data_IF_677857223462
#
_entry.id   IF_677857223462
#
_cell.length_a   1.000
_cell.length_b   1.000
_cell.length_c   1.000
_cell.angle_alpha   90.00
_cell.angle_beta   90.00
_cell.angle_gamma   90.00
#
_symmetry.space_group_name_H-M   'P 1'
#
loop_
_entity.id
_entity.type
_entity.pdbx_description
1 polymer ?
#
# COMPACT_ATOMS: atom_id res chain seq x y z
N UNK A 1 -22.78 -0.80 -3.55
CA UNK A 1 -22.52 -1.71 -3.09
C UNK A 1 -23.60 -2.25 -1.89
N UNK A 2 -24.51 -3.49 -1.94
CA UNK A 2 -24.86 -3.92 -0.95
C UNK A 2 -24.09 -3.93 0.42
N UNK A 3 -24.91 -3.43 1.18
CA UNK A 3 -24.00 -3.52 2.96
C UNK A 3 -23.66 -4.89 3.30
N UNK A 4 -24.62 -5.81 2.94
CA UNK A 4 -24.52 -7.09 3.34
C UNK A 4 -23.08 -7.77 2.92
N UNK A 5 -22.97 -7.46 1.39
CA UNK A 5 -22.16 -7.74 0.76
C UNK A 5 -20.54 -7.27 1.32
N UNK A 6 -20.59 -6.21 1.77
CA UNK A 6 -19.54 -5.26 1.96
C UNK A 6 -18.64 -5.84 3.20
N UNK A 7 -20.29 -6.28 4.43
CA UNK A 7 -19.32 -6.95 5.35
C UNK A 7 -19.07 -8.30 5.71
N UNK A 8 -19.55 -9.15 4.54
CA UNK A 8 -18.83 -10.36 4.75
C UNK A 8 -17.40 -9.87 4.36
N UNK A 9 -17.47 -9.48 3.06
CA UNK A 9 -16.13 -9.45 2.41
C UNK A 9 -15.00 -8.80 3.36
N UNK A 10 -15.42 -7.99 4.40
CA UNK A 10 -14.71 -7.11 6.03
C UNK A 10 -14.37 -8.41 6.56
N UNK A 11 -15.24 -9.51 7.08
CA UNK A 11 -15.02 -10.32 7.91
C UNK A 11 -14.25 -11.64 7.15
N UNK A 12 -14.45 -11.78 6.06
CA UNK A 12 -13.58 -12.52 4.99
C UNK A 12 -12.33 -12.42 4.97
N UNK A 13 -12.22 -11.07 5.06
CA UNK A 13 -10.26 -10.67 5.08
C UNK A 13 -9.51 -10.39 6.38
N UNK A 14 -10.62 -9.84 7.40
CA UNK A 14 -10.11 -9.46 8.59
C UNK A 14 -9.78 -10.94 9.44
N UNK A 15 -10.89 -11.96 9.15
CA UNK A 15 -10.24 -13.25 9.92
C UNK A 15 -8.68 -13.76 9.39
N UNK A 16 -8.49 -14.10 8.25
CA UNK A 16 -7.68 -14.22 7.68
C UNK A 16 -6.30 -13.31 8.07
N UNK A 17 -6.75 -12.25 8.29
CA UNK A 17 -5.57 -11.33 8.89
C UNK A 17 -5.19 -10.95 10.59
N UNK A 18 -6.57 -11.60 11.29
CA UNK A 18 -6.11 -11.89 12.54
C UNK A 18 -5.31 -13.30 12.76
N UNK A 19 -5.83 -14.30 12.10
CA UNK A 19 -4.94 -15.48 12.06
C UNK A 19 -4.04 -15.60 11.37
N UNK A 20 -3.35 -15.12 10.58
CA UNK A 20 -1.66 -14.85 10.39
C UNK A 20 -1.06 -13.87 10.90
N UNK A 21 -1.58 -13.26 11.78
CA UNK A 21 -0.84 -12.58 12.68
C UNK A 21 -0.75 -13.11 13.84
N UNK A 22 -1.68 -14.11 14.59
CA UNK A 22 -1.71 -14.73 15.45
C UNK A 22 -0.57 -16.09 15.40
N UNK A 23 0.00 -16.49 13.85
CA UNK A 23 0.47 -17.59 13.42
C UNK A 23 1.50 -17.01 13.77
N UNK A 24 1.91 -15.76 13.01
CA UNK A 24 3.39 -14.58 12.83
C UNK A 24 4.00 -14.44 14.27
N UNK A 25 2.94 -14.19 15.54
CA UNK A 25 3.06 -14.20 16.97
C UNK A 25 3.38 -15.09 17.73
N UNK A 26 2.73 -16.08 17.43
CA UNK A 26 2.50 -16.75 18.59
C UNK A 26 2.77 -18.68 17.92
N UNK A 27 2.65 -18.97 17.12
CA UNK A 27 2.87 -19.95 16.29
C UNK A 27 4.15 -19.98 15.65
N UNK A 28 4.42 -18.95 15.18
CA UNK A 28 6.05 -19.20 14.01
C UNK A 28 7.09 -19.47 15.25
N UNK A 29 7.94 -20.63 15.10
CA UNK A 29 9.34 -20.78 15.82
C UNK A 29 10.15 -19.57 15.38
N UNK A 30 10.81 -19.30 16.83
CA UNK A 30 12.07 -18.38 16.56
C UNK A 30 13.23 -18.62 15.93
N UNK A 31 13.20 -18.07 14.95
CA UNK A 31 14.59 -18.24 14.42
C UNK A 31 16.21 -18.53 15.15
N UNK A 32 17.36 -18.92 14.61
CA UNK A 32 18.05 -19.38 15.24
C UNK A 32 19.40 -18.45 15.51
N UNK A 33 19.26 -17.61 14.46
CA UNK A 33 20.23 -16.70 14.95
C UNK A 33 19.61 -15.25 15.40
N UNK A 34 18.45 -14.66 14.34
CA UNK A 34 17.85 -13.29 14.86
C UNK A 34 16.68 -13.55 16.10
N UNK A 35 16.65 -14.63 16.37
CA UNK A 35 15.24 -15.09 17.36
C UNK A 35 13.36 -14.45 17.11
N UNK A 36 13.18 -13.55 17.94
CA UNK A 36 12.18 -13.29 17.46
C UNK A 36 11.70 -12.15 16.96
N UNK A 37 13.33 -10.84 16.68
CA UNK A 37 13.14 -10.41 15.37
C UNK A 37 12.55 -10.29 14.06
N UNK A 38 13.08 -12.01 13.61
CA UNK A 38 13.08 -12.36 12.11
C UNK A 38 11.25 -12.42 12.15
N UNK A 39 10.36 -11.94 13.01
CA UNK A 39 9.03 -12.57 12.89
C UNK A 39 8.38 -11.36 12.00
N UNK A 40 9.32 -10.15 11.70
CA UNK A 40 8.67 -8.62 10.96
C UNK A 40 9.12 -9.63 9.67
N UNK A 41 9.33 -10.45 9.19
CA UNK A 41 9.61 -10.63 7.93
C UNK A 41 8.62 -11.59 7.15
N UNK A 42 7.05 -11.68 8.46
CA UNK A 42 6.17 -12.06 7.94
C UNK A 42 5.20 -11.18 7.73
N UNK A 43 5.03 -10.23 8.09
CA UNK A 43 4.53 -8.64 7.32
C UNK A 43 5.23 -7.83 6.01
N UNK A 44 6.71 -7.85 6.33
CA UNK A 44 7.67 -6.99 5.60
C UNK A 44 7.44 -7.55 4.12
N UNK A 45 7.68 -9.07 3.95
CA UNK A 45 7.33 -9.94 2.93
C UNK A 45 6.57 -9.68 2.05
N UNK A 46 5.20 -10.31 2.50
CA UNK A 46 3.56 -9.89 1.95
C UNK A 46 2.88 -8.46 1.59
N UNK A 47 3.84 -7.80 2.92
CA UNK A 47 3.54 -5.90 2.20
C UNK A 47 4.53 -5.97 0.95
N UNK A 48 5.63 -6.16 0.65
CA UNK A 48 6.11 -6.17 -0.61
C UNK A 48 5.20 -6.88 -1.42
N UNK A 49 4.97 -8.08 -1.87
CA UNK A 49 4.41 -8.36 -2.56
C UNK A 49 3.08 -7.87 -2.97
N UNK A 50 2.41 -7.30 -2.00
CA UNK A 50 1.14 -6.98 -1.97
C UNK A 50 1.18 -5.46 -2.79
N UNK A 51 2.54 -4.75 -2.66
CA UNK A 51 2.64 -3.10 -3.08
C UNK A 51 3.54 -3.43 -4.38
N UNK A 52 4.21 -4.26 -4.72
CA UNK A 52 4.43 -4.64 -6.44
C UNK A 52 3.06 -5.28 -7.07
N UNK A 53 2.20 -6.11 -6.68
CA UNK A 53 1.03 -6.66 -7.33
C UNK A 53 0.18 -5.07 -7.91
N UNK A 54 0.09 -4.06 -6.98
CA UNK A 54 -0.75 -3.53 -7.00
C UNK A 54 -0.30 -1.87 -7.86
N UNK A 55 1.14 -1.86 -7.67
CA UNK A 55 2.26 -1.42 -8.65
C UNK A 55 1.75 -1.74 -10.14
N UNK A 56 1.75 -3.21 -10.56
CA UNK A 56 1.30 -3.78 -11.52
C UNK A 56 0.16 -3.72 -12.36
N UNK A 57 -0.86 -3.69 -11.19
CA UNK A 57 -2.58 -3.31 -11.49
C UNK A 57 -2.47 -1.91 -12.14
N UNK A 58 -1.73 -1.34 -11.35
CA UNK A 58 -1.83 0.49 -11.54
C UNK A 58 -1.02 0.49 -13.00
N UNK A 59 0.49 0.22 -13.71
CA UNK A 59 0.97 0.02 -14.83
C UNK A 59 -0.29 -0.30 -15.77
N UNK A 60 -0.57 -2.09 -15.47
CA UNK A 60 -1.92 -2.48 -16.63
C UNK A 60 -2.95 -1.25 -16.93
N UNK A 61 -3.64 -0.63 -15.69
CA UNK A 61 -4.63 0.70 -15.22
C UNK A 61 -4.23 1.37 -16.36
N UNK A 62 -3.32 1.92 -16.36
CA UNK A 62 -2.83 3.44 -17.33
C UNK A 62 -2.66 3.14 -18.39
N UNK A 63 -2.34 2.06 -18.89
CA UNK A 63 -1.93 1.72 -20.15
C UNK A 63 -3.71 1.13 -20.61
N UNK A 64 -4.35 1.12 -20.20
CA UNK A 64 -6.05 0.69 -20.69
C UNK A 64 -6.63 2.25 -20.38
N UNK A 65 -6.07 2.92 -19.98
CA UNK A 65 -6.50 4.78 -19.58
C UNK A 65 -5.72 5.24 -20.78
N UNK A 66 -4.95 5.04 -21.00
CA UNK A 66 -3.98 5.49 -22.33
C UNK A 66 -5.09 5.21 -23.47
N UNK A 67 -4.96 3.74 -23.88
CA UNK A 67 -5.92 3.38 -25.28
C UNK A 67 -7.40 3.49 -25.02
N UNK A 68 -8.19 3.30 -23.84
CA UNK A 68 -9.78 2.94 -24.38
C UNK A 68 -10.04 4.21 -23.52
N UNK A 69 -9.68 5.43 -22.92
CA UNK A 69 -9.70 6.75 -22.14
C UNK A 69 -11.13 6.83 -20.89
N UNK A 70 -11.36 5.43 -20.34
CA UNK A 70 -12.46 4.96 -19.44
C UNK A 70 -12.21 5.94 -18.26
N UNK A 71 -13.24 6.07 -17.47
CA UNK A 71 -13.20 6.53 -15.95
C UNK A 71 -12.56 5.59 -15.51
N UNK A 72 -13.30 4.49 -15.92
CA UNK A 72 -12.98 3.12 -14.64
C UNK A 72 -12.13 2.45 -14.67
N UNK A 73 -11.05 2.71 -16.04
CA UNK A 73 -9.17 2.12 -15.86
C UNK A 73 -8.64 3.79 -14.94
N UNK A 74 -9.14 4.78 -15.31
CA UNK A 74 -8.14 5.70 -14.75
C UNK A 74 -8.48 6.01 -13.29
N UNK A 75 -9.99 5.59 -12.58
CA UNK A 75 -10.32 5.10 -11.26
C UNK A 75 -9.57 4.01 -10.67
N UNK A 76 -9.41 3.23 -11.22
CA UNK A 76 -8.85 1.39 -10.84
C UNK A 76 -6.23 2.08 -11.09
N UNK A 77 -6.56 2.47 -11.86
CA UNK A 77 -5.00 3.21 -11.75
C UNK A 77 -4.59 3.88 -10.06
N UNK A 78 -5.45 5.15 -10.40
CA UNK A 78 -4.92 5.71 -9.24
C UNK A 78 -5.61 5.03 -7.88
N UNK A 79 -6.27 3.79 -7.38
CA UNK A 79 -6.56 3.12 -6.32
C UNK A 79 -5.38 2.32 -6.09
N UNK A 80 -4.78 1.66 -7.46
CA UNK A 80 -4.06 0.93 -6.75
C UNK A 80 -2.90 1.11 -6.52
N UNK A 81 -1.90 2.26 -7.30
CA UNK A 81 -1.22 3.16 -6.81
C UNK A 81 -1.25 4.06 -5.37
N UNK A 82 -2.29 4.28 -4.90
CA UNK A 82 -2.43 5.01 -3.68
C UNK A 82 -2.27 3.58 -2.61
N UNK A 83 -2.89 2.42 -2.72
CA UNK A 83 -2.90 1.39 -1.63
C UNK A 83 -1.50 0.70 -1.61
N UNK A 84 -0.80 0.70 -2.97
CA UNK A 84 0.13 0.09 -2.90
C UNK A 84 1.37 0.87 -2.46
N UNK A 85 1.31 2.27 -2.45
CA UNK A 85 2.67 3.08 -1.88
C UNK A 85 2.09 3.29 -0.09
N UNK A 86 0.98 3.02 0.07
CA UNK A 86 0.77 2.47 1.65
C UNK A 86 1.22 1.15 2.09
N UNK A 87 1.28 0.19 1.16
CA UNK A 87 1.93 -1.18 1.51
C UNK A 87 3.30 -0.95 1.47
N UNK A 88 4.04 0.04 0.20
CA UNK A 88 5.37 0.06 0.25
C UNK A 88 5.96 1.13 1.20
N UNK A 89 4.76 1.87 1.49
CA UNK A 89 5.65 2.56 3.13
C UNK A 89 5.80 1.75 4.29
N UNK A 90 4.60 0.32 4.40
CA UNK A 90 5.21 -0.49 5.39
C UNK A 90 6.43 -1.29 5.56
N UNK A 91 6.73 -1.61 3.99
CA UNK A 91 7.89 -1.90 4.20
C UNK A 91 9.24 -1.06 4.25
N UNK A 92 8.93 0.34 3.49
CA UNK A 92 9.94 0.98 4.03
C UNK A 92 9.90 1.38 5.75
N UNK A 93 9.08 1.44 6.61
CA UNK A 93 9.25 1.46 7.90
C UNK A 93 9.69 0.26 8.46
N UNK A 94 8.84 -0.79 8.14
CA UNK A 94 9.48 -2.28 8.80
C UNK A 94 10.92 -2.62 8.22
N UNK A 95 11.59 -2.34 7.04
CA UNK A 95 12.78 -2.55 6.74
C UNK A 95 13.64 -1.97 7.61
N UNK A 96 13.74 -0.61 8.04
CA UNK A 96 14.84 -0.27 9.16
C UNK A 96 14.43 -0.76 10.08
N UNK A 97 14.08 -1.22 11.01
CA UNK A 97 13.56 -1.72 12.09
C UNK A 97 14.51 -2.83 12.71
N UNK A 98 13.82 -3.52 11.38
CA UNK A 98 14.42 -5.43 11.49
C UNK A 98 16.17 -4.76 10.92
N UNK A 99 16.48 -3.60 10.28
CA UNK A 99 18.13 -3.93 10.01
C UNK A 99 18.81 -3.07 11.18
N UNK A 100 18.05 -2.70 11.57
CA UNK A 100 19.11 -1.71 13.25
C UNK A 100 18.99 -2.86 14.32
N UNK A 101 18.10 -4.09 14.45
CA UNK A 101 18.06 -5.69 15.13
C UNK A 101 19.39 -6.06 14.43
N UNK A 102 19.28 -5.94 13.02
CA UNK A 102 20.40 -7.24 12.13
C UNK A 102 21.52 -6.45 11.97
N UNK A 103 21.69 -5.96 11.38
CA UNK A 103 23.10 -4.82 11.13
C UNK A 103 23.32 -3.82 11.76
N UNK A 104 22.68 -3.30 13.08
CA UNK A 104 23.47 -2.63 14.10
C UNK A 104 22.63 -1.05 13.57
N UNK A 105 22.41 -0.96 12.39
CA UNK A 105 22.03 0.38 11.62
C UNK A 105 20.53 0.78 11.09
N UNK A 106 19.79 2.16 11.20
CA UNK A 106 18.58 1.59 10.53
C UNK A 106 18.39 1.68 8.82
N UNK A 107 19.88 2.21 8.50
CA UNK A 107 19.63 2.19 6.43
C UNK A 107 20.97 2.23 6.39
N UNK A 108 21.37 1.36 5.27
CA UNK A 108 22.43 1.87 4.36
C UNK A 108 21.97 2.09 2.93
N UNK A 109 22.71 2.46 2.24
CA UNK A 109 22.54 2.73 0.54
C UNK A 109 22.70 1.58 0.15
N UNK A 110 22.16 0.53 -0.03
CA UNK A 110 22.62 -0.63 -0.84
C UNK A 110 21.50 -0.07 -2.32
N UNK A 111 21.39 -1.09 -3.18
CA UNK A 111 20.72 -1.03 -3.92
C UNK A 111 19.65 -1.49 -4.46
N UNK A 112 18.68 -3.11 -3.51
CA UNK A 112 17.47 -2.98 -2.65
C UNK A 112 16.79 -1.86 -2.06
N UNK A 113 17.56 -1.08 -1.09
CA UNK A 113 16.96 -0.35 0.06
C UNK A 113 16.86 0.84 -1.00
N UNK A 114 18.04 1.25 -2.15
CA UNK A 114 17.61 2.80 -2.66
C UNK A 114 16.44 2.62 -3.99
N UNK A 115 16.60 1.48 -4.64
CA UNK A 115 15.76 1.28 -5.46
C UNK A 115 14.38 0.86 -4.91
N UNK A 116 14.33 0.20 -3.66
CA UNK A 116 12.86 0.24 -3.27
C UNK A 116 12.36 1.68 -2.73
N UNK A 117 13.32 2.52 -1.99
CA UNK A 117 13.03 3.74 -2.15
C UNK A 117 12.63 4.90 -2.94
N UNK A 118 13.16 4.50 -4.11
CA UNK A 118 12.90 5.15 -5.46
C UNK A 118 12.11 5.06 -6.01
N UNK A 119 11.06 3.56 -6.11
CA UNK A 119 10.41 3.13 -6.48
C UNK A 119 8.67 3.66 -5.62
N UNK A 120 9.14 3.90 -4.41
CA UNK A 120 8.06 4.67 -3.24
C UNK A 120 8.35 6.28 -3.88
N UNK A 121 8.96 6.96 -4.29
CA UNK A 121 9.05 8.05 -4.62
C UNK A 121 8.81 8.43 -5.58
N UNK A 122 8.64 7.46 -7.06
CA UNK A 122 8.42 7.41 -8.22
C UNK A 122 6.46 7.23 -8.29
N UNK A 123 6.33 6.72 -7.15
CA UNK A 123 4.57 6.52 -7.22
C UNK A 123 3.98 7.57 -5.96
N UNK A 124 4.89 8.04 -5.54
CA UNK A 124 4.08 9.39 -4.78
C UNK A 124 4.27 10.62 -5.58
N UNK A 125 5.23 10.81 -6.39
CA UNK A 125 5.40 11.74 -7.56
C UNK A 125 4.36 11.64 -8.32
N UNK A 126 3.60 10.40 -9.03
CA UNK A 126 2.32 10.08 -9.70
C UNK A 126 1.38 10.55 -9.25
N UNK A 127 1.12 10.57 -7.60
CA UNK A 127 0.25 11.18 -6.66
C UNK A 127 -0.19 12.54 -6.69
N UNK A 128 0.94 12.86 -6.32
CA UNK A 128 1.13 14.60 -6.51
C UNK A 128 0.73 15.23 -7.85
N UNK A 129 1.40 14.70 -8.88
CA UNK A 129 0.67 14.87 -9.88
C UNK A 129 -0.48 15.32 -10.56
N UNK A 130 -0.91 14.13 -10.28
CA UNK A 130 -2.87 13.58 -10.25
C UNK A 130 -3.50 14.69 -9.58
N UNK A 131 -2.62 15.04 -8.22
CA UNK A 131 -3.67 16.35 -7.62
C UNK A 131 -3.27 17.78 -7.74
N UNK A 132 -2.48 17.82 -8.79
CA UNK A 132 -1.85 19.52 -8.85
C UNK A 132 -2.13 20.03 -10.65
N UNK A 133 -2.91 19.02 -11.00
CA UNK A 133 -2.37 19.34 -12.42
C UNK A 133 -4.55 19.11 -12.55
N UNK A 134 -4.64 19.78 -13.83
CA UNK A 134 -5.99 20.50 -14.07
C UNK A 134 -6.72 18.75 -14.42
N UNK A 135 -7.66 18.85 -14.10
CA UNK A 135 -8.93 17.86 -14.93
C UNK A 135 -8.88 17.53 -16.30
N UNK A 136 -8.45 16.31 -16.75
CA UNK A 136 -7.83 15.80 -18.38
C UNK A 136 -6.71 15.86 -18.60
N UNK A 137 -5.89 16.90 -18.40
CA UNK A 137 -4.48 16.45 -18.95
C UNK A 137 -3.16 16.16 -18.05
N UNK A 138 -3.47 16.22 -16.63
CA UNK A 138 -2.65 15.72 -15.94
C UNK A 138 -3.14 13.70 -15.89
N UNK A 139 -4.13 13.69 -16.23
CA UNK A 139 -4.30 12.24 -15.93
C UNK A 139 -3.45 10.96 -17.41
N UNK A 140 -3.22 11.65 -18.55
CA UNK A 140 -1.80 11.13 -19.84
C UNK A 140 -1.16 11.01 -19.11
N UNK A 141 -0.63 12.33 -18.74
CA UNK A 141 1.16 12.52 -17.96
C UNK A 141 1.52 11.67 -16.93
N UNK A 142 -0.05 11.63 -15.42
CA UNK A 142 0.15 10.39 -14.75
C UNK A 142 0.36 9.10 -15.53
N UNK A 143 0.03 8.89 -16.23
CA UNK A 143 -0.47 7.24 -16.82
C UNK A 143 0.85 6.74 -17.42
N UNK A 144 1.61 8.03 -18.01
CA UNK A 144 2.74 7.96 -18.44
C UNK A 144 4.02 7.35 -17.10
N UNK A 145 4.01 8.34 -16.04
CA UNK A 145 4.72 8.27 -15.31
C UNK A 145 4.79 7.10 -14.58
N UNK A 146 3.45 6.27 -14.51
CA UNK A 146 3.16 5.11 -14.16
C UNK A 146 3.86 3.90 -14.65
N UNK A 147 3.15 3.94 -15.52
CA UNK A 147 4.23 3.43 -16.40
C UNK A 147 5.80 2.88 -16.41
N UNK A 148 6.25 4.01 -16.68
CA UNK A 148 8.08 4.67 -16.21
C UNK A 148 8.30 4.38 -14.76
N UNK A 149 7.24 4.75 -13.64
CA UNK A 149 7.63 3.88 -12.13
C UNK A 149 7.46 2.60 -12.52
N UNK A 150 6.87 1.80 -13.05
CA UNK A 150 6.76 0.37 -13.37
C UNK A 150 7.86 -0.22 -13.28
N UNK A 151 8.36 0.31 -14.35
CA UNK A 151 9.98 -0.76 -14.45
C UNK A 151 11.28 -0.59 -13.56
N UNK A 152 10.75 0.69 -12.32
CA UNK A 152 11.59 -0.09 -11.61
C UNK A 152 11.26 -1.54 -10.67
N UNK A 153 10.47 -2.01 -10.93
CA UNK A 153 9.39 -3.41 -10.11
C UNK A 153 10.83 -4.16 -10.25
N UNK A 154 11.30 -4.57 -11.48
CA UNK A 154 12.11 -5.51 -11.85
C UNK A 154 13.43 -5.38 -11.03
N UNK A 155 13.79 -3.85 -11.36
CA UNK A 155 15.02 -3.33 -10.33
C UNK A 155 15.22 -4.09 -9.08
N UNK A 156 14.07 -3.16 -8.41
CA UNK A 156 14.00 -3.79 -6.97
C UNK A 156 14.29 -4.83 -6.77
N UNK A 157 13.28 -5.87 -7.61
CA UNK A 157 13.23 -8.05 -7.37
C UNK A 157 14.27 -7.72 -7.55
N UNK A 158 15.03 -8.25 -8.76
CA UNK A 158 16.76 -8.34 -8.78
C UNK A 158 17.63 -8.01 -8.26
N UNK A 159 17.88 -6.51 -7.54
CA UNK A 159 18.39 -6.15 -6.90
C UNK A 159 19.61 -6.97 -6.08
N UNK A 160 19.32 -7.88 -5.31
CA UNK A 160 19.92 -8.53 -5.15
C UNK A 160 20.70 -10.15 -5.23
N UNK A 161 20.31 -10.06 -6.60
CA UNK A 161 20.94 -11.34 -7.72
C UNK A 161 22.45 -10.39 -8.35
N UNK A 162 21.66 -9.28 -8.58
CA UNK A 162 22.78 -7.85 -9.36
C UNK A 162 23.53 -7.35 -9.28
N UNK A 163 23.40 -6.92 -7.62
CA UNK A 163 24.01 -6.18 -6.40
C UNK A 163 24.88 -6.87 -5.65
N UNK A 164 25.81 -6.28 -5.23
CA UNK A 164 26.17 -6.85 -3.89
C UNK A 164 25.04 -5.86 -2.69
N UNK A 165 24.37 -6.62 -1.78
CA UNK A 165 23.20 -5.79 -0.85
C UNK A 165 23.36 -6.45 0.58
N UNK A 166 23.57 -6.25 1.72
CA UNK A 166 23.48 -6.33 2.69
C UNK A 166 21.80 -6.96 3.07
N UNK A 167 20.96 -7.18 2.40
CA UNK A 167 19.71 -7.53 2.45
C UNK A 167 19.60 -9.28 2.24
N UNK A 168 18.82 -9.88 3.15
CA UNK A 168 19.15 -11.47 3.01
C UNK A 168 18.79 -11.60 1.34
N UNK A 169 19.13 -13.07 0.69
CA UNK A 169 19.04 -13.57 -0.25
C UNK A 169 17.94 -13.81 -0.46
N UNK A 170 16.57 -14.20 -1.32
CA UNK A 170 15.58 -14.69 -1.63
C UNK A 170 15.36 -16.41 -1.04
N UNK A 171 14.74 -16.10 0.20
CA UNK A 171 14.79 -17.82 1.00
C UNK A 171 13.85 -18.46 0.62
N UNK A 172 12.83 -17.38 -0.36
CA UNK A 172 11.12 -18.01 -0.60
C UNK A 172 11.00 -19.13 -1.57
N UNK A 173 11.05 -20.14 -0.77
CA UNK A 173 11.05 -21.42 -1.93
C UNK A 173 12.43 -22.66 -2.08
N UNK A 174 13.08 -21.84 -1.47
CA UNK A 174 14.54 -22.86 -1.20
C UNK A 174 15.36 -22.03 0.38
N UNK A 175 15.00 -23.40 1.37
CA UNK A 175 15.80 -22.87 2.87
C UNK A 175 15.28 -22.11 3.94
N UNK A 176 14.16 -22.22 3.86
CA UNK A 176 13.38 -21.52 4.60
C UNK A 176 13.16 -22.95 5.48
N UNK A 177 12.38 -22.93 6.87
CA UNK A 177 12.00 -24.36 7.53
C UNK A 177 10.61 -24.52 7.26
N UNK A 178 10.22 -25.98 7.06
CA UNK A 178 8.30 -25.64 6.84
C UNK A 178 7.80 -25.11 7.64
N UNK A 179 7.64 -24.87 8.89
CA UNK A 179 6.66 -24.31 9.98
C UNK A 179 7.21 -22.82 10.05
N UNK A 180 8.27 -22.61 9.46
CA UNK A 180 7.98 -20.50 8.84
C UNK A 180 7.40 -20.43 7.71
N UNK A 181 7.93 -21.27 6.59
CA UNK A 181 7.12 -20.98 5.15
C UNK A 181 5.42 -21.46 5.47
N UNK A 182 5.07 -22.31 6.38
CA UNK A 182 3.39 -22.61 5.47
C UNK A 182 2.84 -21.21 6.85
N UNK A 183 3.30 -20.11 8.15
CA UNK A 183 2.71 -18.77 8.55
C UNK A 183 3.33 -17.75 7.12
N UNK A 184 4.46 -18.24 6.77
CA UNK A 184 4.95 -17.04 5.17
C UNK A 184 3.65 -17.33 4.20
N UNK A 185 3.27 -18.33 4.09
CA UNK A 185 2.18 -18.43 2.76
C UNK A 185 0.91 -17.82 3.30
N UNK A 186 0.71 -17.75 4.73
CA UNK A 186 -0.56 -17.71 5.01
C UNK A 186 -0.80 -16.47 5.15
N UNK A 187 0.51 -15.49 5.78
CA UNK A 187 0.56 -14.24 5.48
C UNK A 187 0.79 -13.37 4.17
N UNK A 188 0.98 -14.18 3.17
CA UNK A 188 0.80 -13.94 1.76
C UNK A 188 -0.50 -13.48 1.19
N UNK A 189 -1.08 -14.93 1.46
CA UNK A 189 -2.52 -14.44 1.13
C UNK A 189 -3.38 -13.85 1.78
N UNK A 190 -3.42 -13.66 3.00
CA UNK A 190 -4.15 -12.86 4.04
C UNK A 190 -4.07 -10.91 3.67
N UNK A 191 -2.54 -10.78 3.41
CA UNK A 191 -2.41 -9.60 3.28
C UNK A 191 -2.49 -9.15 1.33
N UNK A 192 -2.55 -10.64 0.61
CA UNK A 192 -3.13 -10.28 -0.68
C UNK A 192 -4.87 -9.81 -0.88
N UNK A 193 -5.21 -10.83 -0.23
CA UNK A 193 -6.96 -10.90 0.15
C UNK A 193 -7.15 -9.24 0.68
N UNK A 194 -6.32 -8.90 1.47
CA UNK A 194 -6.15 -7.17 2.29
C UNK A 194 -6.18 -6.37 1.41
N UNK A 195 -5.10 -6.36 0.41
CA UNK A 195 -4.75 -5.44 -0.38
C UNK A 195 -5.97 -5.12 -1.83
N UNK A 196 -6.24 -6.23 -2.00
CA UNK A 196 -7.81 -6.04 -2.95
C UNK A 196 -8.84 -6.14 -2.10
N UNK A 197 -9.00 -6.20 -1.27
CA UNK A 197 -10.40 -5.15 -0.38
C UNK A 197 -10.11 -4.10 -0.32
N UNK A 198 -8.74 -3.61 -0.15
CA UNK A 198 -8.66 -1.71 0.01
C UNK A 198 -8.63 -1.33 -0.86
N UNK A 199 -8.15 -1.64 -1.79
CA UNK A 199 -7.90 -1.29 -3.22
C UNK A 199 -9.42 -1.20 -4.13
N UNK A 200 -10.10 -2.45 -3.88
CA UNK A 200 -11.85 -1.95 -4.27
C UNK A 200 -12.46 -1.38 -3.48
N UNK A 201 -12.30 -0.99 -2.01
CA UNK A 201 -12.75 -0.26 -1.32
C UNK A 201 -12.53 1.15 -1.85
N UNK A 202 -11.01 1.67 -2.03
CA UNK A 202 -10.95 2.75 -2.74
C UNK A 202 -11.14 3.43 -3.92
N UNK A 203 -11.68 2.14 -4.96
CA UNK A 203 -11.85 2.46 -6.08
C UNK A 203 -12.68 2.73 -6.27
N UNK A 204 -13.94 2.12 -4.96
CA UNK A 204 -15.40 2.36 -4.96
C UNK A 204 -15.38 4.02 -4.64
N UNK A 205 -14.56 4.55 -3.57
CA UNK A 205 -14.36 6.01 -3.84
C UNK A 205 -14.13 6.50 -4.11
N UNK A 206 -13.20 6.57 -5.11
CA UNK A 206 -12.90 7.22 -6.69
C UNK A 206 -13.98 7.32 -7.45
N UNK A 207 -14.63 6.16 -7.93
CA UNK A 207 -15.58 6.14 -8.70
C UNK A 207 -16.97 6.82 -7.98
N UNK A 208 -17.27 6.70 -7.14
CA UNK A 208 -18.22 7.50 -6.18
C UNK A 208 -17.98 9.51 -6.50
N UNK A 209 -16.61 9.61 -6.08
CA UNK A 209 -15.97 11.11 -6.06
C UNK A 209 -16.24 11.28 -7.88
N UNK A 210 -15.72 10.51 -8.97
CA UNK A 210 -16.11 10.84 -10.10
C UNK A 210 -17.70 11.16 -10.24
N UNK A 211 -18.79 10.50 -10.13
CA UNK A 211 -19.88 10.92 -10.43
C UNK A 211 -20.23 12.27 -9.68
N UNK A 212 -20.25 12.23 -8.28
CA UNK A 212 -20.15 13.74 -7.33
C UNK A 212 -19.47 14.77 -8.28
N UNK A 213 -17.99 14.41 -8.60
CA UNK A 213 -17.35 15.84 -9.81
C UNK A 213 -18.28 15.94 -11.38
N UNK A 214 -18.58 14.92 -12.11
CA UNK A 214 -19.94 15.06 -12.97
C UNK A 214 -21.16 15.54 -12.19
N UNK A 215 -21.58 15.63 -11.68
CA UNK A 215 -23.29 16.33 -11.13
C UNK A 215 -22.81 17.57 -10.67
N UNK A 216 -21.63 18.00 -9.84
CA UNK A 216 -21.08 19.26 -9.69
C UNK A 216 -20.68 20.25 -10.76
N UNK A 217 -20.02 19.32 -12.10
CA UNK A 217 -20.12 20.22 -13.31
C UNK A 217 -21.11 20.79 -14.07
N UNK A 218 -22.55 19.64 -14.00
CA UNK A 218 -23.56 20.10 -14.63
C UNK A 218 -24.42 21.17 -13.39
N UNK A 219 -24.09 20.90 -13.14
CA UNK A 219 -24.84 21.81 -11.67
C UNK A 219 -24.53 23.67 -11.77
N UNK A 220 -23.05 23.24 -11.86
CA UNK A 220 -22.15 24.79 -11.89
C UNK A 220 -22.67 24.84 -13.88
N UNK A 221 -22.85 24.05 -14.37
CA UNK A 221 -22.86 24.40 -15.91
C UNK A 221 -24.03 25.17 -15.91
N UNK A 222 -25.07 25.15 -14.71
CA UNK A 222 -26.66 25.82 -14.15
C UNK A 222 -26.61 27.10 -13.41
N UNK A 223 -25.43 27.25 -12.51
CA UNK A 223 -25.30 28.19 -11.65
C UNK A 223 -23.83 28.15 -10.87
N UNK A 224 -23.33 29.15 -11.00
CA UNK A 224 -21.61 28.74 -10.06
C UNK A 224 -21.69 29.21 -9.07
N UNK A 225 -20.60 28.57 -8.05
CA UNK A 225 -19.51 28.78 -7.08
C UNK A 225 -19.25 28.18 -5.96
N UNK A 226 -17.91 27.56 -5.73
CA UNK A 226 -16.99 27.98 -5.01
C UNK A 226 -16.69 26.54 -3.53
N UNK A 227 -15.65 26.29 -3.38
CA UNK A 227 -14.16 26.77 -2.69
C UNK A 227 -14.31 25.31 -1.02
N UNK A 228 -13.30 25.17 -1.36
CA UNK A 228 -11.28 24.90 -0.31
C UNK A 228 -11.32 24.60 1.34
N UNK A 229 -10.07 23.92 1.28
CA UNK A 229 -8.62 23.58 2.56
C UNK A 229 -8.78 22.57 3.38
N UNK A 230 -7.58 21.83 3.42
CA UNK A 230 -6.07 22.04 3.97
C UNK A 230 -6.10 21.32 5.59
N UNK A 231 -4.94 21.20 6.15
CA UNK A 231 -3.91 20.20 6.26
C UNK A 231 -3.73 19.50 7.65
N UNK A 232 -2.79 18.99 7.67
CA UNK A 232 -2.10 18.34 9.14
C UNK A 232 -0.66 17.88 9.27
N UNK A 233 0.07 17.92 10.06
CA UNK A 233 2.06 17.58 10.44
C UNK A 233 2.07 16.36 11.62
N UNK A 234 3.30 15.74 11.64
CA UNK A 234 3.72 14.55 12.56
C UNK A 234 4.87 14.76 13.31
N UNK A 235 5.51 14.51 14.65
CA UNK A 235 6.86 13.64 14.61
C UNK A 235 6.95 12.64 15.75
N UNK A 236 8.42 12.42 15.63
CA UNK A 236 9.13 11.25 16.46
C UNK A 236 9.68 11.11 17.38
N UNK A 237 9.40 9.94 18.57
CA UNK A 237 10.21 9.85 19.79
C UNK A 237 11.26 8.92 19.46
N UNK A 238 12.91 8.57 20.55
CA UNK A 238 13.71 7.47 20.46
C UNK A 238 13.10 6.21 21.71
N UNK A 239 13.80 4.92 21.31
CA UNK A 239 13.23 3.81 22.29
C UNK A 239 14.54 3.01 22.01
N UNK A 240 15.04 2.54 23.36
CA UNK A 240 15.99 1.05 23.31
C UNK A 240 15.12 -0.08 23.59
N UNK A 241 15.80 -0.95 22.58
CA UNK A 241 14.91 -2.32 22.38
C UNK A 241 15.44 -3.87 22.47
N UNK A 242 14.88 -4.52 23.02
CA UNK A 242 15.59 -5.95 23.32
C UNK A 242 14.71 -6.92 21.37
N UNK A 243 15.04 -7.95 20.79
CA UNK A 243 14.45 -8.53 19.74
C UNK A 243 13.29 -8.70 19.67
N UNK A 244 12.22 -8.77 20.70
CA UNK A 244 11.07 -8.71 21.09
C UNK A 244 10.00 -7.35 20.62
N UNK A 245 11.00 -6.49 20.94
CA UNK A 245 10.49 -5.25 20.65
C UNK A 245 10.69 -4.52 19.52
N UNK A 246 11.58 -5.28 18.75
CA UNK A 246 11.66 -5.07 17.44
C UNK A 246 10.39 -5.78 16.63
N UNK A 247 10.18 -6.66 17.37
CA UNK A 247 9.19 -7.28 16.38
C UNK A 247 7.39 -6.59 16.59
N UNK A 248 7.17 -6.44 18.03
CA UNK A 248 6.04 -5.63 18.59
C UNK A 248 6.38 -3.97 17.78
N UNK A 249 7.89 -3.40 17.67
CA UNK A 249 7.61 -2.48 17.21
C UNK A 249 7.16 -2.11 15.51
N UNK A 250 7.55 -3.34 14.92
CA UNK A 250 7.33 -3.18 13.92
C UNK A 250 5.96 -3.61 13.02
N UNK A 251 5.45 -4.64 13.89
CA UNK A 251 3.97 -4.98 13.89
C UNK A 251 2.53 -3.41 14.15
N UNK A 252 3.15 -2.94 15.32
CA UNK A 252 2.26 -1.80 15.92
C UNK A 252 2.52 -0.83 14.59
N UNK A 253 3.64 -0.05 13.82
CA UNK A 253 3.74 0.52 12.85
C UNK A 253 2.66 -0.02 11.43
N UNK A 254 3.26 -1.50 11.15
CA UNK A 254 2.28 -1.66 10.06
C UNK A 254 1.15 -1.54 10.22
N UNK A 255 0.83 -2.07 11.35
CA UNK A 255 -1.03 -1.73 11.65
C UNK A 255 -1.57 -0.58 11.96
N UNK A 256 -0.76 0.46 12.24
CA UNK A 256 -1.07 1.83 12.46
C UNK A 256 -1.03 2.31 10.85
N UNK A 257 0.07 2.10 10.15
CA UNK A 257 -0.02 2.82 9.04
C UNK A 257 -1.29 2.11 8.25
N UNK A 258 -1.80 0.94 8.06
CA UNK A 258 -3.13 0.53 7.74
C UNK A 258 -4.42 0.71 8.33
N UNK A 259 -4.14 0.98 9.71
CA UNK A 259 -5.63 1.71 10.23
C UNK A 259 -5.72 3.04 9.92
N UNK A 260 -4.85 4.09 10.10
CA UNK A 260 -5.12 5.12 9.69
C UNK A 260 -5.07 5.49 8.42
N UNK A 261 -5.17 4.93 7.68
CA UNK A 261 -5.31 4.98 5.83
C UNK A 261 -6.61 4.37 5.86
N UNK A 262 -7.61 3.10 6.58
CA UNK A 262 -8.57 2.68 6.62
C UNK A 262 -9.36 3.85 6.99
N UNK A 263 -8.91 4.35 7.90
CA UNK A 263 -9.94 5.59 9.18
C UNK A 263 -9.82 6.60 8.03
N UNK A 264 -9.45 7.12 7.32
CA UNK A 264 -8.81 8.44 6.09
C UNK A 264 -9.78 7.82 4.46
N UNK A 265 -10.13 6.90 4.43
CA UNK A 265 -11.04 6.10 3.85
C UNK A 265 -12.05 5.95 3.43
N UNK A 266 -13.22 5.60 4.85
CA UNK A 266 -14.30 5.82 5.74
C UNK A 266 -14.57 7.26 5.89
N UNK A 267 -13.67 8.17 6.28
CA UNK A 267 -14.07 9.95 6.38
C UNK A 267 -14.04 10.18 4.84
N UNK A 268 -12.91 10.05 3.76
CA UNK A 268 -13.39 10.34 2.69
C UNK A 268 -14.91 9.60 2.21
N UNK A 269 -15.13 8.37 2.05
CA UNK A 269 -16.72 8.24 1.69
C UNK A 269 -17.36 9.09 2.37
N UNK A 270 -17.85 9.32 3.61
CA UNK A 270 -18.45 9.67 4.63
C UNK A 270 -18.99 11.22 3.89
N UNK A 271 -18.16 11.99 3.55
CA UNK A 271 -18.14 13.15 3.15
C UNK A 271 -18.78 12.99 1.57
N UNK A 272 -17.92 12.39 0.51
CA UNK A 272 -18.58 12.27 -0.74
C UNK A 272 -20.32 11.67 -0.48
N UNK A 273 -20.79 10.90 0.09
CA UNK A 273 -21.94 10.31 0.23
C UNK A 273 -22.99 11.11 0.62
N UNK A 274 -22.61 12.06 1.34
CA UNK A 274 -23.10 13.62 1.89
C UNK A 274 -23.58 14.49 0.73
N UNK A 275 -22.17 14.55 0.14
CA UNK A 275 -22.42 15.71 -1.10
C UNK A 275 -23.23 15.61 -2.06
N UNK A 276 -22.84 13.72 -2.34
CA UNK A 276 -24.02 12.77 -3.19
C UNK A 276 -25.48 13.10 -2.77
N UNK A 277 -26.17 13.21 -1.44
CA UNK A 277 -27.20 13.46 -1.08
C UNK A 277 -27.74 14.67 -1.41
N UNK A 278 -26.63 15.76 -0.98
CA UNK A 278 -26.87 17.34 -1.27
C UNK A 278 -27.37 17.36 -2.50
N UNK A 279 -26.70 16.89 -3.24
CA UNK A 279 -27.02 17.36 -5.33
C UNK A 279 -28.11 16.46 -5.48
N UNK A 280 -28.41 15.67 -4.83
CA UNK A 280 -30.28 14.95 -5.33
C UNK A 280 -31.16 15.67 -5.11
N UNK A 281 -30.97 16.53 -4.54
CA UNK A 281 -32.22 17.79 -4.17
C UNK A 281 -32.31 18.61 -4.89
#
# INVERSE_FOLDING_TARGET
MNSKLFYAWCGLTVLPLAFAAYLSAVVAPPEATMGAAQRIFYYHAPAAAASFSLFIVNCIASICFLVKRTSASDALAVSAAEVGVVFCLVVLVTGPIWARYAWGTWWVWDARLSTTLLLWLLYMSYLILRRAAEPGSSNVLAACLAIFASLDIPLVYMSNRWFRTNHPQPVIGNGLDPDMARVLNWNFLAFLAFAVLICWFRYSIERLAQRVNTAHLRQAARGATAMLALPGSFAFATFKATPSTYFHAGAVAAWSIYGLYVLSLLFKLRNLRREEAELAI
#
